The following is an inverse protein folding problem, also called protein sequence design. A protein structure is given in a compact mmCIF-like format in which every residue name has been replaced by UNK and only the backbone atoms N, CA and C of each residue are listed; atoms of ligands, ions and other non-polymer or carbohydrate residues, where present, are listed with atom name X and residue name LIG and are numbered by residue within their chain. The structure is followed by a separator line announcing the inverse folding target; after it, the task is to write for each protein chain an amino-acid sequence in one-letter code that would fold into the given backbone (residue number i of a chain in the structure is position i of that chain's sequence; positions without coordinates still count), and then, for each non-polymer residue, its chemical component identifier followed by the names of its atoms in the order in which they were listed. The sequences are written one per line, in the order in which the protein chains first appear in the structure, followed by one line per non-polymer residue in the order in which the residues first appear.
data_IF_278819663983
#
_entry.id   IF_278819663983
#
_cell.length_a   1.000
_cell.length_b   1.000
_cell.length_c   1.000
_cell.angle_alpha   90.00
_cell.angle_beta   90.00
_cell.angle_gamma   90.00
#
_symmetry.space_group_name_H-M   'P 1'
#
loop_
_entity.id
_entity.type
_entity.pdbx_description
1 polymer ?
#
# COMPACT_ATOMS: atom_id res chain seq x y z
N UNK A 1 11.18 -20.27 -27.05
CA UNK A 1 9.80 -19.11 -26.49
C UNK A 1 9.03 -20.09 -25.79
N UNK A 2 8.82 -21.07 -24.73
CA UNK A 2 7.33 -21.49 -24.15
C UNK A 2 6.35 -20.54 -23.72
N UNK A 3 5.45 -21.05 -24.76
CA UNK A 3 4.12 -20.03 -24.72
C UNK A 3 3.21 -20.99 -23.73
N UNK A 4 3.49 -20.49 -22.38
CA UNK A 4 2.77 -21.25 -21.15
C UNK A 4 1.58 -20.75 -21.85
N UNK A 5 0.88 -21.90 -22.19
CA UNK A 5 -1.05 -22.48 -22.59
C UNK A 5 -1.57 -21.84 -21.17
N UNK A 6 -2.54 -20.57 -21.69
CA UNK A 6 -3.02 -20.29 -20.52
C UNK A 6 -3.89 -20.70 -20.35
N UNK A 7 -4.64 -21.29 -18.83
CA UNK A 7 -5.81 -22.00 -18.59
C UNK A 7 -6.70 -22.02 -18.68
N UNK A 8 -8.28 -22.59 -18.74
CA UNK A 8 -9.18 -22.78 -19.66
C UNK A 8 -9.84 -22.08 -18.42
N UNK A 9 -11.01 -21.48 -19.43
CA UNK A 9 -11.81 -20.56 -18.83
C UNK A 9 -13.05 -21.51 -17.59
N UNK A 10 -12.57 -20.42 -16.39
CA UNK A 10 -13.39 -21.13 -15.22
C UNK A 10 -14.79 -20.94 -15.47
N UNK A 11 -15.79 -21.53 -15.01
CA UNK A 11 -17.36 -21.45 -14.84
C UNK A 11 -17.66 -20.06 -13.90
N UNK A 12 -18.80 -19.38 -14.90
CA UNK A 12 -19.20 -18.15 -14.17
C UNK A 12 -19.45 -18.27 -12.94
N UNK A 13 -19.81 -18.83 -12.40
CA UNK A 13 -19.82 -19.04 -10.53
C UNK A 13 -18.70 -18.83 -10.02
N UNK A 14 -17.52 -19.67 -10.27
CA UNK A 14 -16.31 -19.85 -9.77
C UNK A 14 -15.40 -18.73 -9.78
N UNK A 15 -15.99 -17.31 -11.49
CA UNK A 15 -14.94 -16.30 -11.07
C UNK A 15 -15.93 -15.41 -10.28
N UNK A 16 -17.31 -15.12 -9.97
CA UNK A 16 -17.72 -14.53 -9.06
C UNK A 16 -17.45 -14.23 -7.65
N UNK A 17 -17.25 -16.10 -7.24
CA UNK A 17 -16.26 -16.17 -6.23
C UNK A 17 -14.38 -15.52 -6.30
N UNK A 18 -14.46 -15.75 -6.95
CA UNK A 18 -12.14 -15.58 -7.73
C UNK A 18 -12.53 -13.95 -7.44
N UNK A 19 -13.79 -13.57 -7.87
CA UNK A 19 -13.23 -11.96 -8.18
C UNK A 19 -13.58 -11.02 -6.30
N UNK A 20 -14.96 -11.43 -5.37
CA UNK A 20 -14.87 -11.36 -4.41
C UNK A 20 -13.95 -11.76 -3.32
N UNK A 21 -13.57 -12.69 -3.66
CA UNK A 21 -11.88 -13.82 -2.88
C UNK A 21 -11.16 -12.42 -2.54
N UNK A 22 -10.57 -12.22 -4.34
CA UNK A 22 -9.33 -11.25 -4.10
C UNK A 22 -10.16 -9.61 -3.83
N UNK A 23 -11.02 -9.14 -4.17
CA UNK A 23 -11.21 -8.54 -3.39
C UNK A 23 -11.60 -7.81 -1.95
N UNK A 24 -11.98 -9.23 -1.31
CA UNK A 24 -11.30 -9.28 0.06
C UNK A 24 -10.18 -9.26 0.54
N UNK A 25 -9.44 -9.93 -0.08
CA UNK A 25 -8.11 -10.35 0.38
C UNK A 25 -7.62 -8.71 0.31
N UNK A 26 -7.59 -8.20 -1.01
CA UNK A 26 -6.88 -7.20 -1.18
C UNK A 26 -7.24 -6.24 0.30
N UNK A 27 -8.40 -5.56 -0.10
CA UNK A 27 -9.08 -5.05 1.16
C UNK A 27 -8.81 -5.13 2.58
N UNK A 28 -8.55 -6.91 2.92
CA UNK A 28 -7.83 -7.25 4.29
C UNK A 28 -6.61 -6.96 4.23
N UNK A 29 -6.09 -7.16 3.20
CA UNK A 29 -4.28 -6.86 3.26
C UNK A 29 -4.26 -5.56 3.84
N UNK A 30 -4.32 -4.84 2.49
CA UNK A 30 -4.32 -3.20 2.43
C UNK A 30 -4.61 -2.75 3.83
N UNK A 31 -5.59 -2.95 4.52
CA UNK A 31 -6.08 -2.38 5.94
C UNK A 31 -5.43 -2.65 6.73
N UNK A 32 -4.43 -4.19 6.88
CA UNK A 32 -3.74 -4.23 7.78
C UNK A 32 -2.28 -3.48 7.51
N UNK A 33 -1.94 -2.79 6.17
CA UNK A 33 -0.72 -2.27 5.85
C UNK A 33 -1.17 -0.94 6.53
N UNK A 34 -2.05 -1.00 7.15
CA UNK A 34 -2.23 0.63 7.54
C UNK A 34 -1.96 0.66 9.14
N UNK A 35 -2.05 -0.28 9.49
CA UNK A 35 -1.84 -0.67 10.99
C UNK A 35 0.22 0.04 11.23
N UNK A 36 0.72 -0.23 10.42
CA UNK A 36 1.83 0.09 10.40
C UNK A 36 2.19 1.97 9.85
N UNK A 37 1.04 2.42 9.47
CA UNK A 37 1.13 3.91 9.23
C UNK A 37 0.41 4.97 10.41
N UNK A 38 -0.80 4.45 10.50
CA UNK A 38 -2.01 5.24 11.16
C UNK A 38 -1.84 5.36 13.07
N UNK A 39 -1.49 4.08 13.63
CA UNK A 39 -1.73 4.35 14.99
C UNK A 39 -0.94 5.47 15.60
N UNK A 40 0.70 5.50 15.09
CA UNK A 40 1.52 7.03 15.73
C UNK A 40 0.96 8.40 16.05
N UNK A 41 -0.69 8.49 15.35
CA UNK A 41 -1.42 9.39 14.94
C UNK A 41 -2.48 9.85 16.11
N UNK A 42 -2.57 8.60 17.05
CA UNK A 42 -3.08 8.73 18.31
C UNK A 42 -2.29 9.12 19.17
N UNK A 43 -1.08 8.80 19.44
CA UNK A 43 -0.34 9.41 20.61
C UNK A 43 -0.11 11.02 20.49
N UNK A 44 -0.14 11.86 21.50
CA UNK A 44 0.06 13.29 21.86
C UNK A 44 1.23 13.59 22.11
N UNK A 45 2.17 13.17 22.52
CA UNK A 45 4.01 13.07 22.78
C UNK A 45 3.58 14.66 23.53
N UNK A 46 2.92 14.53 24.66
CA UNK A 46 2.83 15.74 25.27
C UNK A 46 4.10 16.54 26.21
N UNK A 47 4.43 17.79 26.14
CA UNK A 47 5.54 18.58 26.06
C UNK A 47 6.43 18.03 25.12
N UNK A 48 6.83 17.78 24.39
CA UNK A 48 8.00 17.85 23.22
C UNK A 48 7.79 18.88 21.99
N UNK A 49 8.17 19.74 21.76
CA UNK A 49 7.99 20.58 20.52
C UNK A 49 9.11 21.03 20.11
N UNK A 50 9.56 20.88 18.93
CA UNK A 50 10.71 21.23 18.41
C UNK A 50 10.27 22.05 17.54
N UNK A 51 11.09 23.41 16.95
CA UNK A 51 11.02 24.55 16.11
C UNK A 51 9.51 25.23 16.54
N UNK A 52 8.89 25.13 17.72
CA UNK A 52 7.61 25.93 18.15
C UNK A 52 6.87 24.58 17.60
N UNK A 53 6.81 23.64 17.06
CA UNK A 53 6.23 22.52 16.17
C UNK A 53 5.96 21.52 17.45
N UNK A 54 5.02 20.68 17.49
CA UNK A 54 5.14 19.79 18.20
C UNK A 54 5.85 18.76 17.49
N UNK A 55 6.20 17.77 18.01
CA UNK A 55 7.07 16.39 18.20
C UNK A 55 6.14 15.15 17.32
N UNK A 56 4.72 15.57 17.55
CA UNK A 56 3.86 14.40 16.61
C UNK A 56 3.55 14.84 15.33
N UNK A 57 3.28 16.18 15.08
CA UNK A 57 3.00 16.63 13.93
C UNK A 57 4.17 16.11 12.61
N UNK A 58 5.94 16.83 13.52
CA UNK A 58 7.31 16.80 12.76
C UNK A 58 7.14 14.90 12.30
N UNK A 59 6.43 13.95 12.97
CA UNK A 59 7.01 12.74 12.43
C UNK A 59 5.57 12.47 11.21
N UNK A 60 4.77 13.02 11.59
CA UNK A 60 3.50 12.92 10.36
C UNK A 60 4.45 13.94 9.45
N UNK A 61 5.06 14.97 9.32
CA UNK A 61 5.52 15.34 8.14
C UNK A 61 6.36 14.35 7.87
N UNK A 62 7.50 13.89 8.59
CA UNK A 62 8.50 13.09 8.22
C UNK A 62 7.86 12.01 7.29
N UNK A 63 6.57 10.77 8.34
CA UNK A 63 6.25 9.85 6.82
C UNK A 63 5.81 10.00 5.74
N UNK A 64 5.20 11.78 5.88
CA UNK A 64 4.52 12.26 4.68
C UNK A 64 5.21 12.07 3.54
N UNK A 65 6.45 12.99 3.64
CA UNK A 65 7.33 12.99 2.82
C UNK A 65 7.82 11.73 1.93
N UNK A 66 8.31 11.10 3.54
CA UNK A 66 8.73 9.56 2.68
C UNK A 66 7.83 8.85 2.03
N UNK A 67 6.22 9.04 2.17
CA UNK A 67 5.56 8.36 1.59
C UNK A 67 5.45 8.49 0.16
N UNK A 68 5.63 10.04 -0.04
CA UNK A 68 5.23 10.64 -1.17
C UNK A 68 6.63 10.59 -1.90
N UNK A 69 7.95 10.19 -1.74
CA UNK A 69 9.52 10.11 -2.16
C UNK A 69 9.15 8.43 -2.89
N UNK A 70 8.70 7.38 -2.17
CA UNK A 70 7.92 6.22 -2.30
C UNK A 70 7.23 6.15 -3.94
N UNK A 71 6.64 6.85 -4.35
CA UNK A 71 5.31 6.97 -5.05
C UNK A 71 6.19 6.97 -6.73
N UNK A 72 7.32 8.28 -6.52
CA UNK A 72 8.09 8.35 -7.58
C UNK A 72 8.77 7.32 -7.74
N UNK A 73 9.42 6.63 -6.78
CA UNK A 73 10.68 5.26 -6.94
C UNK A 73 9.59 3.95 -7.12
N UNK A 74 8.54 3.73 -7.03
CA UNK A 74 7.41 2.67 -6.91
C UNK A 74 7.11 2.97 -8.47
N UNK A 75 6.92 3.61 -9.05
CA UNK A 75 6.60 3.37 -10.55
C UNK A 75 7.86 2.89 -11.41
N UNK A 76 9.01 2.62 -11.14
CA UNK A 76 10.13 2.36 -11.98
C UNK A 76 9.87 0.43 -11.19
N UNK A 77 10.33 0.58 -9.62
CA UNK A 77 10.44 -0.45 -8.62
C UNK A 77 9.41 -1.96 -8.82
N UNK A 78 8.10 -1.03 -9.09
CA UNK A 78 6.70 -1.94 -9.22
C UNK A 78 6.63 -2.66 -10.64
N UNK A 79 6.68 -1.55 -11.76
CA UNK A 79 6.55 -1.86 -13.28
C UNK A 79 7.91 -3.10 -13.38
N UNK A 80 9.20 -3.35 -12.69
CA UNK A 80 10.31 -3.95 -13.30
C UNK A 80 9.90 -5.16 -12.21
N UNK A 81 8.88 -5.45 -11.27
CA UNK A 81 8.72 -6.81 -10.42
C UNK A 81 7.97 -7.79 -11.14
N UNK A 82 8.41 -9.04 -11.37
CA UNK A 82 8.45 -10.15 -11.79
C UNK A 82 7.33 -10.43 -11.06
N UNK A 83 6.12 -11.25 -11.79
CA UNK A 83 5.37 -12.08 -10.64
C UNK A 83 5.72 -12.68 -9.48
N UNK A 84 6.94 -13.75 -9.65
CA UNK A 84 7.42 -14.48 -8.84
C UNK A 84 8.06 -13.85 -7.46
N UNK A 85 7.73 -12.76 -7.39
CA UNK A 85 9.16 -11.76 -6.17
C UNK A 85 7.68 -11.05 -5.64
N UNK A 86 6.56 -10.71 -6.12
CA UNK A 86 5.63 -10.07 -5.35
C UNK A 86 5.49 -10.56 -3.92
N UNK A 87 5.28 -11.49 -3.44
CA UNK A 87 4.88 -11.99 -2.17
C UNK A 87 6.58 -11.39 -0.92
N UNK A 88 7.42 -11.94 -1.44
CA UNK A 88 8.81 -11.42 -1.00
C UNK A 88 8.93 -10.14 -0.65
N UNK A 89 9.12 -10.16 -1.91
CA UNK A 89 9.36 -8.02 -1.36
C UNK A 89 7.72 -7.41 -0.53
N UNK A 90 6.84 -7.77 -0.53
CA UNK A 90 5.84 -7.23 0.34
C UNK A 90 6.16 -7.22 1.71
N UNK A 91 6.53 -8.59 1.88
CA UNK A 91 7.00 -9.35 3.30
C UNK A 91 8.01 -8.35 4.17
N UNK A 92 9.37 -7.99 2.89
CA UNK A 92 10.44 -7.66 3.22
C UNK A 92 9.85 -5.59 3.57
N UNK A 93 9.45 -5.46 2.67
CA UNK A 93 8.66 -3.87 2.43
C UNK A 93 8.03 -3.79 4.25
N UNK A 94 7.33 -5.18 4.30
CA UNK A 94 6.59 -4.34 5.96
C UNK A 94 7.26 -4.83 6.54
N UNK A 95 8.16 -5.68 6.79
CA UNK A 95 9.19 -6.12 7.96
C UNK A 95 9.98 -5.09 8.10
N UNK A 96 10.50 -4.20 6.71
CA UNK A 96 11.94 -3.24 7.02
C UNK A 96 10.55 -1.82 7.96
N UNK A 97 9.64 -1.65 7.59
CA UNK A 97 8.93 -0.77 7.89
C UNK A 97 8.38 -0.80 9.42
N UNK A 98 8.30 -2.52 9.66
CA UNK A 98 7.78 -2.62 11.50
C UNK A 98 9.45 -2.48 12.23
N UNK A 99 10.47 -2.70 11.62
CA UNK A 99 11.74 -2.94 12.84
C UNK A 99 11.79 -1.16 12.94
N UNK A 100 11.25 -0.38 11.65
CA UNK A 100 11.81 0.98 11.70
C UNK A 100 11.08 1.58 13.03
N UNK A 101 9.80 0.68 13.29
CA UNK A 101 8.39 1.31 14.45
C UNK A 101 9.24 0.79 15.92
N UNK A 102 10.05 -0.60 15.69
CA UNK A 102 10.65 -0.87 16.91
C UNK A 102 11.81 -0.15 17.57
N UNK A 103 12.31 0.37 16.38
CA UNK A 103 13.75 1.09 16.50
C UNK A 103 13.48 2.45 17.12
N UNK A 104 12.63 2.96 16.44
CA UNK A 104 11.15 4.16 16.86
C UNK A 104 10.73 3.93 18.47
N UNK A 105 10.75 2.70 19.21
CA UNK A 105 9.57 2.72 20.48
C UNK A 105 11.15 3.31 21.34
N UNK A 106 12.36 2.90 21.28
CA UNK A 106 13.78 3.15 21.68
C UNK A 106 14.36 4.24 21.81
N UNK A 107 14.82 4.74 20.55
CA UNK A 107 15.08 5.91 20.28
C UNK A 107 14.17 7.31 20.87
N UNK A 108 15.19 7.74 21.24
CA UNK A 108 14.59 9.16 22.10
C UNK A 108 14.47 10.36 20.75
N UNK A 109 13.13 11.22 20.73
CA UNK A 109 13.10 12.30 20.15
C UNK A 109 14.70 12.84 19.98
N UNK A 110 14.85 14.10 18.93
CA UNK A 110 14.00 13.92 17.51
C UNK A 110 14.21 12.89 16.64
N UNK A 111 15.42 12.16 16.62
CA UNK A 111 16.06 11.04 15.82
C UNK A 111 14.56 9.93 15.22
N UNK A 112 13.31 9.88 16.09
CA UNK A 112 12.43 9.21 15.36
C UNK A 112 11.85 9.74 14.42
N UNK A 113 11.93 11.04 13.53
CA UNK A 113 11.76 11.62 12.40
C UNK A 113 12.12 10.54 11.20
N UNK A 114 13.39 10.11 11.66
CA UNK A 114 14.22 9.56 10.03
C UNK A 114 13.60 8.22 10.04
N UNK A 115 13.31 7.32 10.82
CA UNK A 115 12.67 6.04 11.54
C UNK A 115 11.31 6.35 10.68
N UNK A 116 10.21 7.56 10.97
CA UNK A 116 9.13 7.23 10.20
C UNK A 116 8.80 7.58 9.21
N UNK A 117 10.13 8.25 8.29
CA UNK A 117 10.27 8.92 7.31
C UNK A 117 10.55 7.44 6.50
N UNK A 118 11.64 6.50 7.12
CA UNK A 118 11.41 5.22 6.02
C UNK A 118 10.82 4.40 6.23
N UNK A 119 9.72 4.33 7.23
CA UNK A 119 8.65 3.95 7.71
C UNK A 119 7.45 4.06 6.69
N UNK A 120 7.27 5.25 6.09
CA UNK A 120 6.18 6.19 5.25
C UNK A 120 7.04 5.74 3.76
N UNK A 121 8.10 5.21 3.60
CA UNK A 121 8.80 5.15 2.27
C UNK A 121 8.45 3.58 2.44
N UNK A 122 8.57 2.97 2.78
CA UNK A 122 8.56 1.62 2.55
C UNK A 122 7.27 1.07 2.46
N UNK A 123 6.22 1.78 2.97
CA UNK A 123 4.79 1.85 3.24
C UNK A 123 4.27 2.02 1.92
N UNK A 124 4.83 3.06 1.24
CA UNK A 124 4.14 4.27 -0.06
C UNK A 124 3.99 2.66 -1.08
N UNK A 125 5.18 1.91 -1.40
CA UNK A 125 5.44 0.26 -1.96
C UNK A 125 3.82 -0.30 -2.12
N UNK A 126 3.08 -0.80 -0.89
CA UNK A 126 2.36 -1.78 -0.88
C UNK A 126 1.21 -1.65 -1.61
N UNK A 127 0.26 -0.27 -1.50
CA UNK A 127 -0.66 -0.52 -2.14
C UNK A 127 -0.57 -0.69 -4.03
N UNK A 128 1.03 -0.25 -4.62
CA UNK A 128 0.83 -0.76 -5.74
C UNK A 128 1.18 -2.13 -6.03
N UNK A 129 2.27 -2.57 -5.24
CA UNK A 129 2.34 -4.34 -4.57
C UNK A 129 1.39 -4.92 -4.80
N UNK A 130 0.24 -4.53 -3.98
CA UNK A 130 -1.69 -5.37 -3.69
C UNK A 130 -1.75 -5.20 -5.23
N UNK A 131 -1.90 -4.15 -5.34
CA UNK A 131 -2.78 -4.47 -7.16
C UNK A 131 -2.11 -4.80 -8.15
N UNK A 132 -1.12 -4.90 -7.85
CA UNK A 132 -0.22 -5.50 -9.15
C UNK A 132 -0.59 -7.22 -9.42
N UNK A 133 -1.16 -8.03 -8.16
CA UNK A 133 -1.85 -9.47 -7.70
C UNK A 133 -3.11 -9.35 -8.82
N UNK A 134 -4.06 -8.11 -8.94
CA UNK A 134 -5.22 -8.31 -9.32
C UNK A 134 -5.43 -7.01 -10.64
N UNK A 135 -4.61 -6.79 -11.00
CA UNK A 135 -4.02 -6.43 -12.01
C UNK A 135 -4.37 -7.41 -13.34
N UNK A 136 -5.12 -6.84 -14.88
CA UNK A 136 -5.13 -7.59 -15.60
C UNK A 136 -5.99 -8.59 -16.12
N UNK A 137 -6.90 -8.86 -14.46
CA UNK A 137 -8.45 -9.05 -14.83
C UNK A 137 -9.31 -8.78 -15.42
N UNK A 138 -10.29 -9.28 -15.90
CA UNK A 138 -11.28 -8.12 -16.21
C UNK A 138 -12.45 -7.64 -14.80
N UNK A 139 -12.28 -8.14 -13.91
CA UNK A 139 -12.73 -7.80 -12.77
C UNK A 139 -11.82 -6.38 -11.51
N UNK A 140 -10.78 -6.15 -12.72
CA UNK A 140 -9.22 -5.33 -12.04
C UNK A 140 -10.29 -4.03 -11.60
N UNK A 141 -10.72 -3.25 -12.14
CA UNK A 141 -12.03 -2.14 -11.30
C UNK A 141 -12.55 -2.03 -10.69
N UNK A 142 -13.61 -3.68 -10.22
CA UNK A 142 -14.14 -4.07 -9.14
C UNK A 142 -12.94 -3.44 -7.93
N UNK A 143 -12.15 -4.76 -7.86
CA UNK A 143 -11.12 -5.37 -6.56
C UNK A 143 -10.50 -4.25 -6.38
N UNK A 144 -10.06 -3.19 -7.64
CA UNK A 144 -9.58 -1.35 -7.36
C UNK A 144 -10.76 -0.78 -6.71
N UNK A 145 -11.51 -0.51 -7.11
CA UNK A 145 -12.59 0.25 -6.10
C UNK A 145 -13.04 -0.34 -5.05
N UNK A 146 -13.11 -1.67 -4.58
CA UNK A 146 -12.96 -1.68 -3.20
C UNK A 146 -11.73 -2.21 -2.67
N UNK A 147 -10.81 -2.40 -3.05
CA UNK A 147 -9.41 -1.81 -2.73
C UNK A 147 -8.87 -0.11 -1.99
N UNK A 148 -9.54 0.58 -2.60
CA UNK A 148 -9.85 2.37 -2.81
C UNK A 148 -10.67 2.58 -0.92
N UNK A 149 -11.79 1.76 -0.95
CA UNK A 149 -12.86 1.19 0.42
C UNK A 149 -12.27 1.41 1.34
N UNK A 150 -11.46 0.37 0.94
CA UNK A 150 -10.46 0.33 2.43
C UNK A 150 -9.52 1.98 3.25
N UNK A 151 -9.20 2.88 2.63
CA UNK A 151 -8.49 3.69 2.93
C UNK A 151 -9.36 4.47 3.82
N UNK A 152 -10.88 4.55 3.75
CA UNK A 152 -12.33 5.18 4.52
C UNK A 152 -11.56 3.97 5.93
N UNK A 153 -12.25 2.71 5.55
CA UNK A 153 -12.67 2.15 6.98
C UNK A 153 -10.96 1.71 8.07
N UNK A 154 -9.79 1.56 7.13
CA UNK A 154 -8.32 1.21 8.09
C UNK A 154 -8.47 1.98 8.70
N UNK A 155 -7.82 3.67 8.32
CA UNK A 155 -7.45 4.78 9.23
C UNK A 155 -8.35 4.75 10.25
N UNK A 156 -9.50 4.48 10.51
CA UNK A 156 -10.31 4.55 11.58
C UNK A 156 -10.33 3.62 12.42
N UNK A 157 -10.30 2.36 11.99
CA UNK A 157 -10.11 0.57 12.89
C UNK A 157 -8.41 0.62 13.60
N UNK A 158 -7.80 0.99 12.28
CA UNK A 158 -6.27 0.91 13.19
C UNK A 158 -6.04 1.82 13.99
N UNK A 159 -6.14 3.09 14.14
CA UNK A 159 -6.50 4.09 15.27
C UNK A 159 -7.29 3.87 16.51
N UNK A 160 -8.54 3.14 16.17
CA UNK A 160 -9.40 2.52 17.54
C UNK A 160 -8.59 1.34 17.92
N UNK A 161 -8.08 0.61 17.28
CA UNK A 161 -6.87 -0.69 18.13
C UNK A 161 -5.50 0.02 18.45
N UNK A 162 -5.20 0.85 18.21
CA UNK A 162 -4.11 1.59 19.03
C UNK A 162 -4.46 2.30 20.11
N UNK A 163 -5.83 2.73 19.86
CA UNK A 163 -6.35 3.25 21.19
C UNK A 163 -6.38 2.58 22.48
N UNK A 164 -7.49 1.35 22.08
CA UNK A 164 -7.19 0.12 22.75
C UNK A 164 -5.95 -0.13 23.45
N UNK A 165 -5.28 -0.56 22.79
CA UNK A 165 -3.29 -0.44 23.25
C UNK A 165 -3.40 0.70 24.69
N UNK A 166 -3.58 1.80 24.49
CA UNK A 166 -2.91 2.76 25.09
C UNK A 166 -3.62 3.09 26.26
N UNK A 167 -4.98 2.71 25.86
CA UNK A 167 -6.22 2.69 27.32
C UNK A 167 -6.29 1.70 28.24
N UNK A 168 -6.23 0.09 27.60
CA UNK A 168 -6.37 -0.80 28.42
C UNK A 168 -5.44 -1.52 28.66
N UNK A 169 -4.21 -1.87 27.83
CA UNK A 169 -2.67 -2.28 27.64
C UNK A 169 -1.87 -1.60 28.13
N UNK A 170 -2.28 -0.69 28.92
CA UNK A 170 -1.03 0.72 29.15
C UNK A 170 0.10 1.01 28.38
N UNK A 171 0.16 0.55 27.65
CA UNK A 171 1.31 0.63 26.45
C UNK A 171 1.34 2.09 26.44
N UNK A 172 2.78 2.41 26.12
CA UNK A 172 3.36 3.90 26.18
C UNK A 172 3.28 4.13 24.62
N UNK A 173 3.78 6.05 24.15
CA UNK A 173 3.28 6.04 23.05
C UNK A 173 4.10 5.44 22.34
N UNK A 174 5.30 5.74 22.81
CA UNK A 174 6.04 5.01 21.61
C UNK A 174 6.59 3.61 21.33
N UNK A 175 5.91 2.43 21.72
CA UNK A 175 5.87 1.56 21.82
C UNK A 175 3.97 0.95 20.91
N UNK A 176 3.20 1.70 21.45
CA UNK A 176 1.72 1.67 20.74
C UNK A 176 2.00 1.40 19.09
N UNK A 177 2.87 1.89 18.25
CA UNK A 177 3.01 2.01 16.71
C UNK A 177 3.42 0.18 16.50
N UNK A 178 4.58 0.08 17.34
CA UNK A 178 4.63 -1.76 16.91
C UNK A 178 3.86 -2.43 17.33
N UNK A 179 4.17 -2.13 18.27
CA UNK A 179 3.14 -3.76 18.98
C UNK A 179 1.60 -3.44 17.93
N UNK A 180 0.78 -2.47 17.50
CA UNK A 180 -0.35 -2.45 16.76
C UNK A 180 0.04 -3.03 15.27
N UNK A 181 1.50 -2.70 14.73
CA UNK A 181 1.94 -3.52 14.02
C UNK A 181 1.88 -4.96 14.04
N UNK A 182 1.91 -5.02 15.37
CA UNK A 182 2.26 -6.80 15.64
C UNK A 182 0.96 -7.84 16.06
N UNK A 183 0.12 -6.77 16.11
CA UNK A 183 -1.53 -7.68 15.83
C UNK A 183 -1.86 -7.95 14.23
N UNK A 184 -1.32 -6.85 13.83
CA UNK A 184 -2.12 -6.91 12.02
C UNK A 184 -0.63 -7.55 11.26
N UNK A 185 0.13 -7.94 11.70
CA UNK A 185 1.24 -8.77 10.50
C UNK A 185 0.77 -10.41 10.31
N UNK A 186 0.02 -10.89 11.51
CA UNK A 186 -0.56 -11.88 11.17
C UNK A 186 -1.55 -12.26 10.06
N UNK A 187 -2.49 -11.19 10.37
CA UNK A 187 -3.81 -11.20 9.27
C UNK A 187 -2.73 -10.37 8.12
N UNK A 188 -1.75 -9.74 8.13
CA UNK A 188 -1.16 -9.19 7.04
C UNK A 188 -0.43 -10.37 6.03
N UNK A 189 0.34 -11.13 6.33
CA UNK A 189 0.80 -12.51 6.08
C UNK A 189 -0.16 -13.44 5.42
N UNK A 190 -1.15 -13.97 6.21
CA UNK A 190 -2.25 -14.31 5.52
C UNK A 190 -3.15 -14.23 4.20
N UNK A 191 -3.54 -12.87 4.67
CA UNK A 191 -4.12 -12.00 2.95
C UNK A 191 -3.24 -11.94 2.05
N UNK A 192 -1.81 -11.67 2.25
CA UNK A 192 -0.48 -11.63 1.20
C UNK A 192 -0.70 -13.55 0.64
N UNK A 193 -0.57 -14.01 1.38
CA UNK A 193 -0.90 -15.43 0.95
C UNK A 193 -1.79 -15.97 -0.03
N UNK A 194 -3.07 -15.43 0.58
CA UNK A 194 -4.24 -15.65 0.03
C UNK A 194 -4.33 -14.59 -1.40
N UNK A 195 -3.79 -13.57 -1.94
CA UNK A 195 -3.41 -13.43 -2.60
C UNK A 195 -2.46 -14.14 -3.70
N UNK A 196 -1.11 -14.31 -3.21
CA UNK A 196 0.00 -15.32 -3.88
C UNK A 196 -1.19 -16.79 -4.45
N UNK A 197 -2.27 -16.78 -3.87
CA UNK A 197 -2.32 -18.18 -4.37
C UNK A 197 -3.80 -17.73 -5.08
N UNK A 198 -3.88 -16.68 -6.00
CA UNK A 198 -4.51 -16.69 -6.81
C UNK A 198 -4.29 -17.11 -8.20
N UNK A 199 -5.13 -17.68 -8.75
CA UNK A 199 -4.62 -18.65 -10.40
C UNK A 199 -4.23 -17.42 -10.73
N UNK A 200 -3.73 -17.71 -11.81
CA UNK A 200 -2.84 -16.34 -13.30
C UNK A 200 -4.52 -15.88 -14.03
N UNK A 201 -4.02 -14.71 -14.34
CA UNK A 201 -5.48 -14.16 -15.16
C UNK A 201 -6.14 -15.48 -16.58
N UNK A 202 -6.90 -15.61 -16.77
CA UNK A 202 -7.48 -16.67 -17.61
C UNK A 202 -7.50 -15.99 -19.02
N UNK A 203 -7.69 -16.71 -19.97
CA UNK A 203 -7.56 -16.73 -21.04
C UNK A 203 -8.42 -15.29 -21.95
N UNK A 204 -9.52 -15.60 -21.48
CA UNK A 204 -10.74 -14.16 -21.20
C UNK A 204 -9.84 -12.98 -20.62
N UNK A 205 -9.94 -13.26 -19.46
CA UNK A 205 -8.93 -11.71 -18.79
C UNK A 205 -7.91 -11.21 -20.18
N UNK A 206 -7.25 -11.94 -20.24
CA UNK A 206 -5.83 -11.13 -21.72
C UNK A 206 -6.61 -10.82 -23.03
N UNK A 207 -8.02 -11.83 -23.59
CA UNK A 207 -8.70 -11.24 -24.54
C UNK A 207 -9.50 -9.76 -24.09
N UNK A 208 -9.82 -9.82 -22.67
CA UNK A 208 -10.65 -8.37 -22.57
C UNK A 208 -9.80 -7.13 -22.25
N UNK A 209 -8.34 -7.67 -21.79
CA UNK A 209 -7.42 -6.50 -22.02
C UNK A 209 -6.61 -6.44 -22.40
N UNK A 210 -6.29 -5.46 -23.35
CA UNK A 210 -5.25 -5.05 -23.93
C UNK A 210 -3.38 -5.30 -23.00
N UNK A 211 -2.41 -6.06 -23.57
CA UNK A 211 -1.41 -6.12 -22.99
C UNK A 211 -0.72 -4.90 -22.39
N UNK A 212 -0.45 -4.17 -21.80
CA UNK A 212 0.41 -2.68 -21.15
C UNK A 212 1.77 -3.46 -21.66
N UNK A 213 1.77 -2.88 -22.76
CA UNK A 213 3.30 -2.49 -22.90
C UNK A 213 4.29 -1.54 -22.56
N UNK A 214 5.21 -1.50 -21.78
CA UNK A 214 6.03 -0.49 -21.48
C UNK A 214 5.78 1.26 -22.86
N UNK A 215 5.67 1.86 -22.41
CA UNK A 215 5.45 3.06 -23.51
C UNK A 215 7.14 4.12 -23.39
N UNK A 216 7.80 3.54 -24.96
CA UNK A 216 9.01 3.94 -25.11
C UNK A 216 9.24 5.33 -24.98
N UNK A 217 10.64 5.78 -24.69
CA UNK A 217 10.88 7.55 -24.97
C UNK A 217 9.98 8.12 -26.03
N UNK A 218 9.86 7.88 -26.87
CA UNK A 218 9.15 8.33 -28.32
C UNK A 218 7.96 8.45 -27.88
N UNK A 219 7.30 7.52 -27.58
CA UNK A 219 5.79 7.16 -27.34
C UNK A 219 5.35 8.14 -26.60
N UNK A 220 6.03 7.82 -25.29
CA UNK A 220 5.77 9.90 -24.04
C UNK A 220 5.84 10.86 -24.93
N UNK A 221 6.81 10.95 -25.97
CA UNK A 221 6.12 12.67 -26.38
C UNK A 221 5.76 12.65 -27.46
N UNK A 222 5.15 11.60 -28.34
CA UNK A 222 4.22 11.86 -28.97
C UNK A 222 2.88 11.87 -28.57
N UNK A 223 2.59 11.33 -27.19
CA UNK A 223 1.62 10.88 -26.56
C UNK A 223 1.28 12.53 -25.71
N UNK A 224 2.52 13.09 -25.46
CA UNK A 224 2.63 14.34 -24.73
C UNK A 224 2.02 15.57 -25.54
N UNK A 225 2.77 15.49 -27.37
CA UNK A 225 2.32 16.51 -28.06
C UNK A 225 0.67 15.98 -28.48
N UNK A 226 0.37 14.75 -28.95
CA UNK A 226 -1.24 14.67 -28.68
C UNK A 226 -2.51 15.37 -28.06
N UNK A 227 -1.90 14.62 -26.44
CA UNK A 227 -3.04 14.78 -25.20
C UNK A 227 -2.58 16.04 -23.86
N UNK A 228 -1.43 16.59 -24.37
CA UNK A 228 -0.53 17.27 -23.36
C UNK A 228 -1.60 18.58 -22.69
N UNK A 229 -2.23 19.20 -23.58
CA UNK A 229 -3.16 20.04 -23.38
C UNK A 229 -4.50 19.27 -22.35
N UNK A 230 -4.86 18.53 -22.76
CA UNK A 230 -5.87 17.67 -22.28
C UNK A 230 -5.72 17.39 -20.60
N UNK A 231 -4.67 16.44 -20.69
CA UNK A 231 -3.40 15.90 -19.47
C UNK A 231 -3.38 17.42 -18.67
N UNK A 232 -3.13 18.26 -18.74
CA UNK A 232 -2.80 19.91 -18.73
C UNK A 232 -4.01 20.33 -17.23
N UNK A 233 -5.11 20.20 -17.96
CA UNK A 233 -6.38 20.95 -17.42
C UNK A 233 -7.27 20.08 -16.56
N UNK A 234 -6.84 18.11 -17.11
CA UNK A 234 -7.41 17.31 -15.42
C UNK A 234 -6.40 17.28 -14.15
N UNK A 235 -5.02 17.61 -14.72
CA UNK A 235 -3.94 17.55 -13.52
C UNK A 235 -4.01 18.74 -12.46
N UNK A 236 -4.42 20.09 -13.43
CA UNK A 236 -4.72 21.27 -12.93
C UNK A 236 -6.42 21.36 -12.15
N UNK A 237 -7.11 21.04 -12.40
CA UNK A 237 -8.19 20.73 -12.14
C UNK A 237 -8.41 19.46 -10.60
N UNK A 238 -7.71 18.61 -10.89
CA UNK A 238 -7.57 17.42 -9.57
C UNK A 238 -6.76 18.40 -8.65
N UNK A 239 -5.79 19.12 -8.54
CA UNK A 239 -4.96 20.04 -7.76
C UNK A 239 -5.03 20.86 -7.11
N UNK A 240 -6.38 21.61 -7.58
CA UNK A 240 -7.01 23.00 -6.79
C UNK A 240 -8.55 22.46 -6.25
N UNK A 241 -9.08 20.87 -6.33
CA UNK A 241 -10.28 20.47 -5.86
C UNK A 241 -9.44 19.32 -4.53
#
# INVERSE_FOLDING_TARGET
MHEVAAPAPYAPAKRITLAICAASAAFLAYSSVYAFRKPFSVATFDGIKFWGITYQTLLIISQVIGYMLSKFYGIKFIAELNHLGRFKTALALVAVSWICLLVFAIIPAPFGMILLFVNGFMLGFLWGLIFSYVEGRRATDLIGSVMAISFIFAGGFTRSVAKWLLIRWEVSEYWMPFTTGLIFILPLIFFLWVLESLPPPDEQDIRERTKREPMSKGDRKHFLKSFGVGLAMVTITYTLL
#
